data_IF_489805662476
#
_entry.id   IF_489805662476
#
_cell.length_a   1.000
_cell.length_b   1.000
_cell.length_c   1.000
_cell.angle_alpha   90.00
_cell.angle_beta   90.00
_cell.angle_gamma   90.00
#
_symmetry.space_group_name_H-M   'P 1'
#
loop_
_entity.id
_entity.type
_entity.pdbx_description
1 polymer ?
#
# COMPACT_ATOMS: atom_id res chain seq x y z
N UNK A 1 28.22 55.47 27.52
CA UNK A 1 28.84 55.19 26.61
C UNK A 1 28.86 53.25 27.00
N UNK A 2 29.38 53.06 27.97
CA UNK A 2 29.82 51.17 28.12
C UNK A 2 28.59 50.65 28.12
N UNK A 3 27.41 51.28 28.98
CA UNK A 3 26.00 50.51 28.98
C UNK A 3 25.24 50.32 27.63
N UNK A 4 25.32 51.37 27.26
CA UNK A 4 24.67 51.16 25.77
C UNK A 4 25.14 50.22 24.70
N UNK A 5 26.72 50.26 24.98
CA UNK A 5 27.14 48.94 23.63
C UNK A 5 26.89 47.75 24.19
N UNK A 6 26.93 47.34 25.57
CA UNK A 6 26.71 46.50 26.13
C UNK A 6 24.94 45.84 26.12
N UNK A 7 24.09 46.85 26.33
CA UNK A 7 22.54 46.59 25.23
C UNK A 7 22.46 45.94 24.29
N UNK A 8 23.58 46.71 23.54
CA UNK A 8 23.04 46.06 22.22
C UNK A 8 23.72 45.41 21.59
N UNK A 9 24.52 44.93 22.21
CA UNK A 9 25.47 43.62 22.31
C UNK A 9 24.46 42.24 22.65
N UNK A 10 24.08 42.30 23.67
CA UNK A 10 22.75 41.55 24.69
C UNK A 10 21.22 41.10 23.23
N UNK A 11 21.09 42.73 22.40
CA UNK A 11 19.55 42.31 21.84
C UNK A 11 20.09 41.43 20.35
N UNK A 12 21.53 41.73 19.79
CA UNK A 12 22.21 41.44 19.03
C UNK A 12 22.01 39.39 19.23
N UNK A 13 23.00 39.30 20.17
CA UNK A 13 22.92 38.23 20.32
C UNK A 13 21.87 37.00 20.45
N UNK A 14 20.90 37.88 21.55
CA UNK A 14 19.38 37.26 21.77
C UNK A 14 18.53 37.22 20.22
N UNK A 15 18.46 37.94 19.12
CA UNK A 15 18.52 37.81 18.06
C UNK A 15 19.07 36.95 17.03
N UNK A 16 20.14 36.39 17.45
CA UNK A 16 20.86 35.33 16.08
C UNK A 16 20.90 34.33 17.32
N UNK A 17 21.07 33.85 18.67
CA UNK A 17 20.07 32.78 19.14
C UNK A 17 18.93 32.57 18.36
N UNK A 18 17.99 33.49 18.74
CA UNK A 18 16.18 33.38 18.35
C UNK A 18 16.38 32.57 17.12
N UNK A 19 17.10 33.27 16.03
CA UNK A 19 17.23 32.80 14.71
C UNK A 19 17.46 31.50 14.48
N UNK A 20 18.88 31.02 15.05
CA UNK A 20 19.63 29.93 14.46
C UNK A 20 18.20 28.63 14.95
N UNK A 21 17.85 28.67 16.49
CA UNK A 21 16.79 27.90 17.32
C UNK A 21 15.77 27.88 16.33
N UNK A 22 15.15 29.07 15.54
CA UNK A 22 13.89 28.76 14.69
C UNK A 22 14.58 28.26 13.25
N UNK A 23 15.50 28.73 12.87
CA UNK A 23 16.05 28.23 11.56
C UNK A 23 16.11 26.26 11.93
N UNK A 24 16.84 25.91 13.23
CA UNK A 24 16.90 24.45 13.27
C UNK A 24 15.47 23.98 13.78
N UNK A 25 14.39 24.53 14.11
CA UNK A 25 13.50 23.95 14.79
C UNK A 25 12.70 23.78 13.17
N UNK A 26 12.56 24.76 12.26
CA UNK A 26 11.99 24.62 10.66
C UNK A 26 12.31 23.19 10.22
N UNK A 27 13.69 23.22 10.27
CA UNK A 27 14.24 21.90 9.68
C UNK A 27 13.36 20.70 9.93
N UNK A 28 13.74 20.40 11.50
CA UNK A 28 12.96 19.29 12.49
C UNK A 28 11.25 19.01 11.65
N UNK A 29 10.60 20.43 11.62
CA UNK A 29 9.05 20.45 11.21
C UNK A 29 9.21 19.99 9.90
N UNK A 30 10.17 20.31 8.92
CA UNK A 30 10.10 19.80 7.75
C UNK A 30 10.51 18.48 7.52
N UNK A 31 11.37 17.70 8.10
CA UNK A 31 11.64 16.74 7.94
C UNK A 31 10.63 15.53 8.75
N UNK A 32 9.75 16.03 10.01
CA UNK A 32 9.23 14.91 10.69
C UNK A 32 7.36 15.41 9.49
N UNK A 33 7.37 16.48 8.89
CA UNK A 33 6.18 16.09 8.10
C UNK A 33 6.50 15.55 6.73
N UNK A 34 7.37 15.48 6.17
CA UNK A 34 7.84 14.53 5.23
C UNK A 34 7.97 12.92 5.38
N UNK A 35 8.14 12.59 6.64
CA UNK A 35 8.36 11.47 7.19
C UNK A 35 6.60 10.73 7.34
N UNK A 36 6.00 11.89 7.73
CA UNK A 36 4.25 11.34 8.43
C UNK A 36 3.66 11.52 6.98
N UNK A 37 4.23 12.40 5.60
CA UNK A 37 3.66 12.08 4.31
C UNK A 37 3.85 10.95 3.52
N UNK A 38 5.37 10.32 3.91
CA UNK A 38 5.24 9.05 3.21
C UNK A 38 5.39 7.87 3.77
N UNK A 39 4.42 8.25 5.11
CA UNK A 39 3.84 7.08 5.67
C UNK A 39 2.42 7.21 5.24
N UNK A 40 1.82 8.08 5.47
CA UNK A 40 0.39 8.16 4.66
C UNK A 40 0.32 7.24 3.30
N UNK A 41 1.50 8.00 1.74
CA UNK A 41 1.41 7.71 0.70
C UNK A 41 1.43 5.96 0.78
N UNK A 42 2.67 5.34 1.55
CA UNK A 42 2.33 3.90 2.06
C UNK A 42 1.51 3.15 1.71
N UNK A 43 0.58 3.80 3.59
CA UNK A 43 -0.60 3.06 4.27
C UNK A 43 -2.03 3.17 2.71
N UNK A 44 -1.82 4.10 1.79
CA UNK A 44 -2.33 4.66 0.46
C UNK A 44 -2.43 3.70 -0.43
N UNK A 45 -1.08 3.36 -0.33
CA UNK A 45 -0.78 1.95 -1.70
C UNK A 45 -0.97 0.74 -0.94
N UNK A 46 -0.92 0.63 -0.05
CA UNK A 46 -1.11 -0.81 0.27
C UNK A 46 -2.95 -0.80 0.73
N UNK A 47 -3.25 0.17 0.77
CA UNK A 47 -5.07 0.13 1.10
C UNK A 47 -5.46 0.04 -0.44
N UNK A 48 -5.48 0.84 -1.52
CA UNK A 48 -5.61 0.61 -3.21
C UNK A 48 -5.49 -0.37 -3.38
N UNK A 49 -3.71 -1.20 -3.31
CA UNK A 49 -3.57 -2.91 -3.79
C UNK A 49 -4.50 -4.06 -3.05
N UNK A 50 -4.55 -3.85 -1.75
CA UNK A 50 -5.68 -4.61 -1.19
C UNK A 50 -6.96 -4.40 -1.62
N UNK A 51 -8.01 -3.33 -1.81
CA UNK A 51 -8.76 -3.00 -2.28
C UNK A 51 -9.00 -3.72 -3.61
N UNK A 52 -8.26 -3.96 -5.21
CA UNK A 52 -8.18 -3.97 -6.10
C UNK A 52 -8.03 -5.97 -6.41
N UNK A 53 -6.85 -5.92 -4.81
CA UNK A 53 -6.72 -7.34 -5.09
C UNK A 53 -8.22 -8.14 -4.76
N UNK A 54 -8.69 -7.54 -3.83
CA UNK A 54 -9.70 -8.04 -3.18
C UNK A 54 -11.02 -8.21 -4.00
N UNK A 55 -11.03 -7.41 -5.05
CA UNK A 55 -11.80 -7.71 -5.75
C UNK A 55 -11.60 -8.34 -7.21
N UNK A 56 -10.51 -8.74 -7.30
CA UNK A 56 -9.57 -9.75 -8.47
C UNK A 56 -9.97 -11.11 -7.96
N UNK A 57 -10.18 -11.23 -6.48
CA UNK A 57 -10.51 -12.55 -6.17
C UNK A 57 -11.87 -12.79 -6.10
N UNK A 58 -12.66 -11.40 -5.78
CA UNK A 58 -14.57 -11.80 -6.10
C UNK A 58 -14.71 -12.55 -7.77
N UNK A 59 -13.89 -11.30 -8.78
CA UNK A 59 -14.08 -11.93 -10.12
C UNK A 59 -13.88 -12.98 -10.61
N UNK A 60 -12.63 -13.55 -9.61
CA UNK A 60 -12.08 -14.74 -10.28
C UNK A 60 -13.11 -15.63 -9.65
N UNK A 61 -13.73 -15.87 -8.12
CA UNK A 61 -14.52 -16.89 -7.82
C UNK A 61 -15.77 -16.64 -9.08
N UNK A 62 -16.09 -15.60 -9.27
CA UNK A 62 -17.35 -16.03 -10.23
C UNK A 62 -17.22 -16.33 -11.20
N UNK A 63 -16.02 -16.20 -11.91
CA UNK A 63 -15.70 -16.72 -12.95
C UNK A 63 -15.45 -18.64 -13.05
N UNK A 64 -15.07 -18.91 -11.35
CA UNK A 64 -14.73 -20.14 -11.23
C UNK A 64 -16.49 -20.96 -11.20
N UNK A 65 -17.40 -19.94 -10.20
CA UNK A 65 -18.73 -20.67 -10.33
C UNK A 65 -19.27 -20.81 -11.37
N UNK A 66 -19.40 -19.75 -12.16
CA UNK A 66 -20.07 -19.78 -13.81
C UNK A 66 -19.32 -20.90 -14.12
N UNK A 67 -18.26 -20.89 -14.38
CA UNK A 67 -17.66 -22.42 -15.15
C UNK A 67 -18.54 -23.56 -14.28
N UNK A 68 -18.24 -23.75 -13.29
CA UNK A 68 -18.86 -25.10 -12.49
C UNK A 68 -20.53 -25.53 -12.69
N UNK A 69 -20.97 -24.50 -12.46
CA UNK A 69 -22.58 -23.96 -12.60
C UNK A 69 -22.80 -23.72 -14.42
N UNK A 70 -21.98 -24.37 -15.37
CA UNK A 70 -22.60 -23.96 -16.20
C UNK A 70 -23.36 -23.35 -16.97
N UNK A 71 -22.86 -21.84 -16.20
CA UNK A 71 -23.66 -20.86 -16.64
C UNK A 71 -23.86 -20.19 -18.50
N UNK A 72 -24.79 -19.81 -18.41
CA UNK A 72 -24.13 -19.32 -20.52
C UNK A 72 -23.03 -18.92 -21.23
N UNK A 73 -22.79 -19.24 -22.33
CA UNK A 73 -21.41 -18.68 -22.73
C UNK A 73 -21.53 -16.95 -22.51
N UNK A 74 -22.53 -16.33 -22.65
CA UNK A 74 -22.55 -14.91 -23.01
C UNK A 74 -21.72 -14.44 -21.11
N UNK A 75 -22.69 -15.34 -20.37
CA UNK A 75 -21.83 -14.83 -19.01
C UNK A 75 -20.72 -15.41 -18.75
N UNK A 76 -20.16 -16.32 -18.90
CA UNK A 76 -19.22 -16.67 -18.95
C UNK A 76 -18.39 -15.60 -19.65
N UNK A 77 -18.54 -15.11 -21.53
CA UNK A 77 -17.57 -14.29 -21.37
C UNK A 77 -17.77 -12.69 -20.53
N UNK A 78 -19.19 -12.05 -20.25
CA UNK A 78 -18.95 -11.04 -19.74
C UNK A 78 -17.99 -11.25 -18.25
N UNK A 79 -17.85 -11.78 -17.46
CA UNK A 79 -17.02 -12.10 -16.32
C UNK A 79 -15.58 -12.49 -17.24
N UNK A 80 -15.08 -12.84 -18.25
CA UNK A 80 -14.13 -12.98 -18.47
C UNK A 80 -13.15 -11.74 -18.58
N UNK A 81 -14.11 -10.65 -19.43
CA UNK A 81 -14.46 -9.36 -20.06
C UNK A 81 -13.98 -8.64 -18.81
N UNK A 82 -14.69 -8.32 -17.45
CA UNK A 82 -14.79 -7.84 -16.07
C UNK A 82 -13.32 -7.80 -15.56
N UNK A 83 -13.09 -9.67 -15.74
CA UNK A 83 -11.80 -10.32 -14.81
C UNK A 83 -10.50 -9.39 -15.40
N UNK A 84 -10.72 -8.57 -16.95
CA UNK A 84 -9.37 -8.24 -17.95
C UNK A 84 -9.32 -6.54 -17.37
N UNK A 85 -10.63 -6.30 -17.34
CA UNK A 85 -10.43 -4.65 -16.43
C UNK A 85 -10.10 -4.73 -15.56
N UNK A 86 -10.38 -5.63 -14.41
CA UNK A 86 -9.95 -5.56 -13.14
C UNK A 86 -8.13 -5.76 -12.84
N UNK A 87 -8.04 -6.90 -13.82
CA UNK A 87 -6.56 -7.39 -13.46
C UNK A 87 -5.92 -6.21 -14.76
N UNK A 88 -6.23 -5.13 -15.47
CA UNK A 88 -5.33 -3.96 -15.85
C UNK A 88 -5.23 -3.19 -14.51
N UNK A 89 -6.39 -3.07 -13.75
CA UNK A 89 -6.31 -2.07 -12.53
C UNK A 89 -5.57 -2.39 -11.70
N UNK A 90 -4.88 -3.36 -11.60
CA UNK A 90 -3.92 -3.78 -10.53
C UNK A 90 -2.50 -3.35 -10.88
N UNK A 91 -2.25 -2.56 -12.35
CA UNK A 91 -1.39 -2.38 -12.41
C UNK A 91 -0.18 -1.18 -11.81
N UNK A 92 -1.20 0.63 -11.93
CA UNK A 92 -0.81 0.93 -11.18
C UNK A 92 -0.65 1.12 -9.69
N UNK A 93 -1.82 0.30 -9.00
CA UNK A 93 -1.32 -0.04 -7.92
C UNK A 93 -0.36 -0.52 -7.19
N UNK A 94 -0.18 -1.45 -8.16
CA UNK A 94 1.45 -2.67 -7.91
C UNK A 94 2.63 -1.91 -8.33
N UNK A 95 2.84 -1.01 -9.06
CA UNK A 95 3.85 -0.01 -9.70
C UNK A 95 3.98 1.28 -8.09
N UNK A 96 2.95 1.72 -7.53
CA UNK A 96 3.08 3.12 -6.65
C UNK A 96 3.36 2.06 -5.61
N UNK A 97 3.15 0.63 -4.94
CA UNK A 97 3.52 -0.30 -4.10
C UNK A 97 5.44 0.00 -4.49
N UNK A 98 5.60 -0.71 -5.69
CA UNK A 98 7.02 -0.99 -5.28
C UNK A 98 7.75 0.47 -5.75
N UNK A 99 7.50 1.18 -5.94
CA UNK A 99 7.61 3.01 -5.67
C UNK A 99 7.79 3.07 -4.36
N UNK A 100 7.30 3.21 -3.52
CA UNK A 100 6.74 3.39 -2.12
C UNK A 100 7.70 2.50 -1.13
N UNK A 101 7.68 0.94 -1.46
CA UNK A 101 8.03 0.13 0.03
C UNK A 101 8.81 -0.99 -1.13
N UNK A 102 10.51 -0.34 -1.18
CA UNK A 102 11.43 -0.77 -2.00
C UNK A 102 11.72 -3.00 -0.92
N UNK A 103 10.58 -3.40 0.03
CA UNK A 103 10.93 -4.77 0.41
C UNK A 103 10.42 -5.61 -0.49
N UNK A 104 11.43 -6.17 -0.46
CA UNK A 104 11.50 -7.27 -1.30
C UNK A 104 9.89 -8.67 -0.88
N UNK A 105 9.66 -8.98 0.52
CA UNK A 105 9.19 -9.80 1.10
C UNK A 105 7.55 -9.16 0.73
N UNK A 106 7.51 -7.58 1.50
CA UNK A 106 6.41 -7.02 0.60
C UNK A 106 6.12 -7.20 -0.61
N UNK A 107 6.78 -7.12 -1.66
CA UNK A 107 6.45 -7.63 -3.19
C UNK A 107 6.33 -9.13 -3.54
N UNK A 108 6.81 -10.02 -2.56
CA UNK A 108 6.48 -11.22 -2.84
C UNK A 108 5.16 -11.65 -2.50
N UNK A 109 5.15 -11.07 -1.51
CA UNK A 109 2.99 -11.03 -0.42
C UNK A 109 2.35 -10.71 -1.57
N UNK A 110 2.77 -9.57 -2.33
CA UNK A 110 1.88 -9.15 -2.87
C UNK A 110 1.38 -9.37 -4.17
N UNK A 111 2.56 -10.51 -5.22
CA UNK A 111 2.78 -11.22 -5.92
C UNK A 111 1.69 -12.58 -5.82
N UNK A 112 1.93 -12.86 -4.71
CA UNK A 112 1.58 -14.07 -3.99
C UNK A 112 0.15 -13.78 -3.76
N UNK A 113 -0.54 -12.77 -3.39
CA UNK A 113 -1.78 -12.60 -3.67
C UNK A 113 -2.69 -12.47 -5.14
N UNK A 114 -1.98 -11.76 -5.89
CA UNK A 114 -2.79 -11.53 -7.08
C UNK A 114 -2.56 -13.06 -8.04
N UNK A 115 -1.26 -13.85 -7.65
CA UNK A 115 -1.45 -15.47 -8.16
C UNK A 115 -2.31 -16.05 -7.38
N UNK A 116 -2.89 -16.02 -6.24
CA UNK A 116 -3.74 -17.10 -5.56
C UNK A 116 -4.94 -16.52 -6.02
N UNK A 117 -5.23 -15.32 -6.16
CA UNK A 117 -6.37 -14.93 -6.63
C UNK A 117 -6.52 -15.80 -7.88
N UNK A 118 -5.72 -15.45 -9.46
CA UNK A 118 -5.79 -16.06 -10.20
C UNK A 118 -5.86 -17.27 -10.81
N UNK A 119 -5.26 -18.21 -9.33
CA UNK A 119 -5.32 -19.66 -9.64
C UNK A 119 -6.69 -20.53 -9.15
N UNK A 120 -7.87 -19.77 -8.57
CA UNK A 120 -9.20 -19.81 -8.49
C UNK A 120 -10.17 -20.10 -9.90
N UNK A 121 -9.14 -19.48 -11.10
CA UNK A 121 -10.24 -19.81 -12.27
C UNK A 121 -10.81 -21.17 -12.59
N UNK A 122 -9.38 -22.01 -12.38
CA UNK A 122 -9.32 -23.12 -12.74
C UNK A 122 -9.57 -24.64 -12.20
N UNK A 123 -10.19 -24.19 -11.01
CA UNK A 123 -10.59 -25.49 -9.92
C UNK A 123 -11.56 -26.36 -10.68
N UNK A 124 -11.13 -28.07 -10.36
CA UNK A 124 -11.81 -28.82 -10.90
C UNK A 124 -13.30 -28.92 -10.78
N UNK A 125 -13.76 -28.21 -9.69
CA UNK A 125 -14.83 -28.85 -8.34
C UNK A 125 -15.27 -27.50 -7.39
N UNK A 126 -16.41 -27.23 -6.98
CA UNK A 126 -16.76 -26.60 -5.81
C UNK A 126 -15.77 -26.87 -4.59
N UNK A 127 -15.66 -27.90 -4.09
CA UNK A 127 -14.92 -27.65 -2.96
C UNK A 127 -13.40 -27.50 -3.31
N UNK A 128 -12.43 -28.05 -4.23
CA UNK A 128 -11.39 -26.85 -5.07
C UNK A 128 -11.30 -25.37 -5.26
N UNK A 129 -12.50 -25.07 -5.44
CA UNK A 129 -12.94 -23.92 -5.70
C UNK A 129 -13.37 -23.05 -3.96
N UNK A 130 -13.43 -23.71 -2.96
CA UNK A 130 -13.66 -23.21 -1.74
C UNK A 130 -12.55 -23.18 -1.05
N UNK A 131 -11.39 -24.10 -1.33
CA UNK A 131 -10.36 -24.46 -0.69
C UNK A 131 -8.93 -23.13 -1.52
N UNK A 132 -9.22 -22.64 -2.76
CA UNK A 132 -8.95 -21.76 -3.53
C UNK A 132 -8.85 -20.58 -3.34
N UNK A 133 -10.29 -20.23 -2.97
CA UNK A 133 -11.18 -19.09 -2.19
C UNK A 133 -10.21 -19.07 -0.84
N UNK A 134 -10.33 -19.91 -0.08
CA UNK A 134 -9.35 -19.54 1.26
C UNK A 134 -7.89 -19.46 0.70
N UNK A 135 -7.53 -20.03 0.41
CA UNK A 135 -5.74 -20.05 -0.13
C UNK A 135 -5.23 -18.57 -0.69
N UNK A 136 -6.55 -18.34 -1.27
CA UNK A 136 -6.68 -16.49 -2.19
C UNK A 136 -6.76 -15.68 -0.78
N UNK A 137 -7.70 -16.10 -0.05
CA UNK A 137 -7.87 -14.66 1.81
C UNK A 137 -6.52 -14.84 2.35
N UNK A 138 -5.98 -16.30 2.39
CA UNK A 138 -4.70 -16.17 2.92
C UNK A 138 -3.68 -15.23 2.59
N UNK A 139 -3.06 -15.72 1.50
CA UNK A 139 -2.35 -14.56 0.52
C UNK A 139 -2.46 -13.09 1.05
N UNK A 140 -3.67 -12.67 0.50
CA UNK A 140 -4.15 -11.52 1.05
C UNK A 140 -3.78 -11.17 2.19
N UNK A 141 -4.33 -11.49 3.22
CA UNK A 141 -4.18 -11.39 4.94
C UNK A 141 -2.11 -11.36 4.67
N UNK A 142 -1.62 -12.32 4.16
CA UNK A 142 -0.12 -12.21 4.38
C UNK A 142 0.58 -11.16 3.21
N UNK A 143 -0.06 -10.45 2.46
CA UNK A 143 0.56 -9.93 2.67
C UNK A 143 0.47 -8.19 3.05
N UNK A 144 -1.09 -7.95 3.70
CA UNK A 144 -1.51 -6.98 4.50
C UNK A 144 -0.75 -6.45 5.78
N UNK A 145 -0.49 -7.88 5.98
CA UNK A 145 0.78 -8.31 8.13
C UNK A 145 2.06 -7.90 7.23
N UNK A 146 2.43 -8.26 6.11
CA UNK A 146 3.61 -7.97 5.45
C UNK A 146 3.88 -6.25 5.02
N UNK A 147 3.12 -5.54 4.46
CA UNK A 147 2.98 -4.67 4.61
C UNK A 147 3.20 -3.59 6.09
N UNK A 148 2.31 -4.27 6.57
CA UNK A 148 1.47 -3.88 7.69
C UNK A 148 3.28 -3.46 8.59
N UNK A 149 3.96 -4.55 9.13
CA UNK A 149 5.10 -5.15 9.74
C UNK A 149 5.97 -4.01 8.90
N UNK A 150 6.23 -3.75 7.65
CA UNK A 150 6.88 -3.05 6.93
C UNK A 150 6.67 -1.71 7.16
N UNK A 151 5.82 -0.84 7.41
CA UNK A 151 5.48 0.59 7.67
C UNK A 151 5.31 0.77 9.41
N UNK A 152 5.22 -0.26 10.19
CA UNK A 152 5.50 -0.48 11.45
C UNK A 152 7.17 0.30 11.89
N UNK A 153 7.77 -0.89 11.37
CA UNK A 153 9.27 -0.74 11.69
C UNK A 153 10.20 0.43 11.48
N UNK A 154 9.29 0.75 10.24
CA UNK A 154 10.38 2.55 9.72
C UNK A 154 9.01 3.69 10.34
N UNK A 155 8.08 3.48 11.08
CA UNK A 155 7.53 4.52 12.12
C UNK A 155 8.45 4.64 13.10
N UNK A 156 9.49 3.72 13.68
CA UNK A 156 10.47 4.43 15.16
C UNK A 156 11.33 5.11 14.47
N UNK A 157 11.57 6.61 15.18
CA UNK A 157 12.37 7.79 14.97
C UNK A 157 13.95 7.42 15.00
#
# INVERSE_FOLDING_TARGET
MLATIIAVLGTLSGSIVTGVFQHMASGRAERVAAAAQLRRDRLEAIAQLAAVGADYRRIMRRRGQARLSQASRARQEDLRQESHVIRSALTQPMTVLQALIPDSQVHAAAKAMVQAAYDIRDTSDFDALNTAQEAARAAHNDFVDAATRYVAERAEP
#
